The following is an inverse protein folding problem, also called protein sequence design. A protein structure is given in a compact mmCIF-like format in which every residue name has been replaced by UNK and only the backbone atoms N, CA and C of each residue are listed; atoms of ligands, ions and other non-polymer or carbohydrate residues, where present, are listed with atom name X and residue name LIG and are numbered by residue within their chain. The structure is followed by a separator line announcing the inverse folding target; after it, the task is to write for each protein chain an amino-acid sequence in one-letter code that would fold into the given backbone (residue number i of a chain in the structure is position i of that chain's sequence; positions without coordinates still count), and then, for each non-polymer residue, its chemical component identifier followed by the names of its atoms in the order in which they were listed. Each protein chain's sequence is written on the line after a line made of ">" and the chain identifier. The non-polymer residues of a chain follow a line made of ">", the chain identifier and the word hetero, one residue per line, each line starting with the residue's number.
data_IF_693382055905
#
_entry.id   IF_693382055905
#
_cell.length_a   1.000
_cell.length_b   1.000
_cell.length_c   1.000
_cell.angle_alpha   90.00
_cell.angle_beta   90.00
_cell.angle_gamma   90.00
#
_symmetry.space_group_name_H-M   'P 1'
#
loop_
_entity.id
_entity.type
_entity.pdbx_description
1 polymer ?
#
# COMPACT_ATOMS: atom_id res chain seq x y z
N UNK A 1 28.18 -10.92 -85.73
CA UNK A 1 27.58 -10.02 -84.49
C UNK A 1 26.53 -11.04 -83.87
N UNK A 2 26.21 -11.96 -82.69
CA UNK A 2 25.65 -12.68 -82.34
C UNK A 2 25.14 -12.68 -81.23
N UNK A 3 23.88 -11.92 -80.77
CA UNK A 3 23.15 -12.15 -79.83
C UNK A 3 23.87 -12.63 -78.69
N UNK A 4 23.92 -12.41 -77.47
CA UNK A 4 24.29 -13.69 -76.31
C UNK A 4 22.84 -13.33 -75.72
N UNK A 5 22.00 -14.17 -75.58
CA UNK A 5 20.47 -14.09 -75.43
C UNK A 5 20.59 -15.48 -74.49
N UNK A 6 20.70 -15.14 -72.89
CA UNK A 6 19.04 -15.95 -71.75
C UNK A 6 20.33 -16.50 -70.78
N UNK A 7 21.03 -15.97 -70.00
CA UNK A 7 20.59 -16.11 -68.44
C UNK A 7 19.99 -15.33 -67.69
N UNK A 8 18.98 -15.82 -67.58
CA UNK A 8 17.70 -15.62 -66.91
C UNK A 8 18.08 -16.41 -65.48
N UNK A 9 18.07 -15.85 -64.24
CA UNK A 9 17.79 -17.40 -63.20
C UNK A 9 16.85 -17.65 -62.73
N UNK A 10 17.30 -18.74 -62.68
CA UNK A 10 15.66 -19.89 -62.17
C UNK A 10 15.15 -19.18 -61.06
N UNK A 11 13.91 -19.43 -61.28
CA UNK A 11 13.04 -18.78 -60.31
C UNK A 11 13.03 -19.94 -58.86
N UNK A 12 13.22 -19.25 -58.21
CA UNK A 12 12.91 -19.74 -56.23
C UNK A 12 11.57 -20.22 -56.01
N UNK A 13 11.73 -21.42 -55.96
CA UNK A 13 10.19 -21.25 -55.18
C UNK A 13 9.78 -20.38 -54.17
N UNK A 14 8.69 -20.45 -53.66
CA UNK A 14 7.70 -19.78 -53.46
C UNK A 14 7.27 -20.61 -52.13
N UNK A 15 8.16 -20.53 -50.78
CA UNK A 15 7.94 -21.29 -49.95
C UNK A 15 6.52 -20.16 -48.88
N UNK A 16 5.31 -19.84 -49.63
CA UNK A 16 4.36 -19.59 -49.09
C UNK A 16 3.81 -20.57 -47.65
N UNK A 17 3.86 -19.67 -46.50
CA UNK A 17 3.64 -20.18 -45.03
C UNK A 17 1.65 -21.04 -45.47
N UNK A 18 1.69 -22.05 -45.58
CA UNK A 18 0.14 -22.60 -45.49
C UNK A 18 -0.41 -21.71 -44.19
N UNK A 19 -2.08 -21.32 -45.08
CA UNK A 19 -2.91 -20.77 -44.04
C UNK A 19 -3.12 -22.13 -42.60
N UNK A 20 -2.87 -21.00 -41.80
CA UNK A 20 -3.01 -22.04 -40.16
C UNK A 20 -4.68 -22.15 -40.56
N UNK A 21 -5.20 -23.56 -41.21
CA UNK A 21 -6.75 -23.55 -40.61
C UNK A 21 -7.10 -23.94 -39.28
N UNK A 22 -7.17 -22.86 -38.37
CA UNK A 22 -7.40 -23.01 -37.26
C UNK A 22 -8.51 -23.03 -37.02
N UNK A 23 -9.20 -24.37 -36.70
CA UNK A 23 -10.27 -24.81 -36.57
C UNK A 23 -10.16 -26.03 -35.87
N UNK A 24 -10.27 -25.77 -34.28
CA UNK A 24 -10.16 -27.69 -33.38
C UNK A 24 -9.08 -27.06 -32.42
N UNK A 25 -8.56 -26.53 -31.82
CA UNK A 25 -8.41 -26.48 -29.89
C UNK A 25 -8.38 -25.36 -29.58
N UNK A 26 -9.57 -24.35 -28.87
CA UNK A 26 -9.08 -23.84 -27.95
C UNK A 26 -9.07 -24.79 -26.47
N UNK A 27 -8.21 -23.92 -26.14
CA UNK A 27 -7.73 -24.33 -25.15
C UNK A 27 -8.73 -24.38 -23.66
N UNK A 28 -9.70 -25.45 -23.61
CA UNK A 28 -11.09 -25.44 -22.37
C UNK A 28 -10.40 -24.33 -21.57
N UNK A 29 -11.11 -23.16 -20.94
CA UNK A 29 -11.12 -22.56 -19.89
C UNK A 29 -11.65 -22.97 -19.01
N UNK A 30 -9.89 -24.20 -18.26
CA UNK A 30 -10.12 -24.37 -16.48
C UNK A 30 -10.45 -23.06 -16.23
N UNK A 31 -11.77 -23.31 -16.09
CA UNK A 31 -11.80 -22.49 -14.76
C UNK A 31 -10.84 -22.14 -13.63
N UNK A 32 -10.78 -21.23 -13.18
CA UNK A 32 -9.53 -20.89 -12.30
C UNK A 32 -10.68 -21.72 -10.97
N UNK A 33 -9.77 -22.87 -10.59
CA UNK A 33 -9.92 -23.35 -9.10
C UNK A 33 -9.28 -22.72 -8.59
N UNK A 34 -9.50 -21.49 -7.80
CA UNK A 34 -8.75 -20.90 -6.79
C UNK A 34 -8.01 -21.71 -6.27
N UNK A 35 -7.03 -22.01 -5.50
CA UNK A 35 -6.51 -22.98 -4.53
C UNK A 35 -6.90 -22.86 -3.84
N UNK A 36 -7.53 -23.81 -2.79
CA UNK A 36 -8.66 -24.27 -1.65
C UNK A 36 -7.63 -24.39 -0.97
N UNK A 37 -6.11 -23.99 -1.05
CA UNK A 37 -5.08 -24.06 0.16
C UNK A 37 -5.22 -22.54 1.03
N UNK A 38 -5.64 -21.53 0.86
CA UNK A 38 -5.87 -20.50 1.30
C UNK A 38 -7.65 -20.80 2.01
N UNK A 39 -8.09 -21.77 2.22
CA UNK A 39 -9.08 -22.11 3.46
C UNK A 39 -8.33 -22.11 4.77
N UNK A 40 -8.46 -20.76 5.76
CA UNK A 40 -7.59 -21.09 6.65
C UNK A 40 -8.54 -22.34 7.68
N UNK A 41 -7.82 -23.26 8.24
CA UNK A 41 -8.03 -24.30 9.00
C UNK A 41 -8.98 -24.08 10.05
N UNK A 42 -9.42 -22.94 10.54
CA UNK A 42 -10.67 -22.64 11.55
C UNK A 42 -11.87 -23.02 11.21
N UNK A 43 -11.92 -23.33 10.12
CA UNK A 43 -13.33 -24.15 9.57
C UNK A 43 -13.55 -25.47 9.43
N UNK A 44 -12.70 -26.33 9.72
CA UNK A 44 -12.78 -27.73 9.06
C UNK A 44 -12.29 -28.91 10.18
N UNK A 45 -13.03 -28.40 11.67
CA UNK A 45 -12.98 -29.69 12.54
C UNK A 45 -14.36 -29.22 13.62
N UNK A 46 -15.46 -29.17 13.27
CA UNK A 46 -16.54 -30.07 13.70
C UNK A 46 -16.32 -30.21 15.13
N UNK A 47 -16.16 -29.26 16.04
CA UNK A 47 -16.74 -28.49 17.50
C UNK A 47 -17.09 -27.34 17.37
N UNK A 48 -18.50 -26.93 17.32
CA UNK A 48 -19.07 -26.00 17.28
C UNK A 48 -18.97 -25.16 18.69
N UNK A 49 -17.95 -24.63 18.90
CA UNK A 49 -17.94 -23.52 19.70
C UNK A 49 -18.87 -22.61 19.69
N UNK A 50 -20.23 -22.81 20.58
CA UNK A 50 -21.39 -22.08 20.45
C UNK A 50 -20.81 -20.55 20.03
N UNK A 51 -21.06 -20.21 19.22
CA UNK A 51 -20.86 -18.60 19.14
C UNK A 51 -20.98 -17.89 19.79
N UNK A 52 -20.25 -17.20 20.30
CA UNK A 52 -20.74 -15.84 21.52
C UNK A 52 -21.55 -15.41 21.31
N UNK A 53 -22.77 -15.48 22.48
CA UNK A 53 -24.18 -15.08 21.61
C UNK A 53 -23.96 -13.44 21.07
N UNK A 54 -24.65 -13.54 19.91
CA UNK A 54 -24.83 -12.30 19.60
C UNK A 54 -25.14 -11.33 20.28
N UNK A 55 -24.00 -10.42 20.44
CA UNK A 55 -24.55 -9.12 21.55
C UNK A 55 -25.47 -8.36 19.92
N UNK A 56 -26.32 -7.86 19.97
CA UNK A 56 -26.79 -6.90 19.42
C UNK A 56 -26.30 -5.61 19.41
N UNK A 57 -25.56 -4.86 18.34
CA UNK A 57 -24.82 -3.44 18.48
C UNK A 57 -26.01 -2.85 19.50
N UNK A 58 -25.41 -1.84 20.21
CA UNK A 58 -25.80 -1.37 21.25
C UNK A 58 -26.82 -0.07 20.44
N UNK A 59 -28.13 -0.19 20.53
CA UNK A 59 -28.78 0.80 19.79
C UNK A 59 -28.75 1.93 20.16
N UNK A 60 -27.93 2.96 18.82
CA UNK A 60 -27.67 4.62 19.22
C UNK A 60 -29.02 4.91 20.00
N UNK A 61 -28.98 5.19 20.96
CA UNK A 61 -30.29 6.01 21.88
C UNK A 61 -30.57 7.52 20.73
N UNK A 62 -31.48 7.41 19.74
CA UNK A 62 -31.81 8.44 18.99
C UNK A 62 -32.57 9.23 20.04
N UNK A 63 -32.81 10.56 19.76
CA UNK A 63 -33.90 11.31 20.51
C UNK A 63 -34.10 12.15 19.64
N UNK A 64 -35.67 11.97 19.53
CA UNK A 64 -36.14 12.76 18.37
C UNK A 64 -35.72 12.65 16.86
N UNK A 65 -35.46 11.27 16.86
CA UNK A 65 -35.00 10.33 15.51
C UNK A 65 -33.52 11.04 15.26
N UNK A 66 -32.62 11.85 15.92
CA UNK A 66 -31.36 12.23 15.54
C UNK A 66 -30.58 11.51 16.39
N UNK A 67 -29.28 11.44 16.06
CA UNK A 67 -27.94 10.85 17.19
C UNK A 67 -27.81 11.52 18.41
N UNK A 68 -27.82 11.00 19.81
CA UNK A 68 -27.93 11.75 20.81
C UNK A 68 -26.18 12.84 20.46
N UNK A 69 -25.22 12.52 19.95
CA UNK A 69 -24.17 14.16 19.44
C UNK A 69 -24.68 14.75 18.42
N UNK A 70 -25.40 14.58 17.73
CA UNK A 70 -26.00 15.26 16.92
C UNK A 70 -26.59 16.53 17.32
N UNK A 71 -27.68 16.10 18.28
CA UNK A 71 -28.98 16.68 19.12
C UNK A 71 -28.25 17.68 19.92
N UNK A 72 -27.09 17.51 20.63
CA UNK A 72 -26.30 18.45 21.31
C UNK A 72 -25.97 19.56 20.72
N UNK A 73 -25.28 18.96 19.58
CA UNK A 73 -24.17 20.11 18.59
C UNK A 73 -25.46 21.46 18.16
N UNK A 74 -26.68 20.91 17.42
CA UNK A 74 -27.66 21.32 17.26
C UNK A 74 -27.95 22.44 18.07
N UNK A 75 -28.33 22.07 19.63
CA UNK A 75 -29.00 22.55 20.47
C UNK A 75 -27.98 23.49 20.95
N UNK A 76 -26.76 23.54 21.32
CA UNK A 76 -25.27 24.43 21.22
C UNK A 76 -25.35 25.22 20.01
N UNK A 77 -25.70 25.38 19.10
CA UNK A 77 -25.72 25.61 17.68
C UNK A 77 -26.94 27.15 17.62
N UNK A 78 -28.04 26.34 18.18
CA UNK A 78 -29.12 27.78 18.23
C UNK A 78 -29.22 27.92 19.56
N UNK A 79 -28.15 28.07 20.33
CA UNK A 79 -28.40 29.05 21.84
C UNK A 79 -27.25 29.78 21.04
N UNK A 80 -26.13 29.52 20.87
CA UNK A 80 -24.94 30.48 20.14
C UNK A 80 -25.96 31.41 19.44
N UNK A 81 -26.73 31.29 17.82
CA UNK A 81 -27.51 32.09 17.05
C UNK A 81 -28.01 33.33 18.08
N UNK A 82 -28.84 32.71 19.22
CA UNK A 82 -29.83 33.75 20.01
C UNK A 82 -28.70 34.29 21.33
N UNK A 83 -28.10 34.10 21.55
CA UNK A 83 -26.81 34.70 21.89
C UNK A 83 -26.04 35.80 20.98
N UNK A 84 -25.79 35.94 19.46
CA UNK A 84 -24.98 36.60 18.92
C UNK A 84 -26.18 37.30 18.06
N UNK A 85 -27.19 37.25 18.16
CA UNK A 85 -28.41 38.34 18.11
C UNK A 85 -28.77 39.34 18.89
N UNK A 86 -28.89 38.59 20.43
CA UNK A 86 -29.04 39.51 21.48
C UNK A 86 -28.16 40.59 21.88
N UNK A 87 -26.44 39.87 22.03
CA UNK A 87 -25.31 40.89 21.47
C UNK A 87 -24.83 41.34 21.04
N UNK A 88 -25.55 41.15 19.71
CA UNK A 88 -25.23 42.11 18.21
C UNK A 88 -26.04 43.07 18.64
N UNK A 89 -27.31 43.20 18.77
CA UNK A 89 -28.23 44.37 18.94
C UNK A 89 -27.91 45.40 19.75
N UNK A 90 -27.32 44.68 21.27
CA UNK A 90 -27.13 45.47 21.75
C UNK A 90 -25.56 46.20 21.88
N UNK A 91 -24.77 46.03 21.36
CA UNK A 91 -23.65 46.93 21.11
C UNK A 91 -23.49 47.81 19.68
N UNK A 92 -24.45 47.12 18.47
CA UNK A 92 -24.54 47.55 17.00
C UNK A 92 -24.69 49.40 17.11
N UNK A 93 -25.14 50.30 17.54
CA UNK A 93 -25.54 51.51 17.37
C UNK A 93 -24.86 52.58 17.13
N UNK A 94 -23.31 52.38 17.82
CA UNK A 94 -22.82 53.76 18.12
C UNK A 94 -21.20 53.62 17.65
N UNK A 95 -20.81 53.22 15.97
CA UNK A 95 -19.71 54.19 15.45
C UNK A 95 -20.34 54.41 14.30
N UNK A 96 -20.60 55.47 13.65
CA UNK A 96 -21.39 55.78 12.26
C UNK A 96 -20.00 56.50 11.76
N UNK A 97 -18.68 55.72 11.27
CA UNK A 97 -17.34 56.65 10.74
C UNK A 97 -17.85 56.96 9.15
N UNK A 98 -17.52 58.06 8.93
CA UNK A 98 -17.46 58.55 7.79
C UNK A 98 -16.40 58.58 6.83
N UNK A 99 -16.53 57.94 5.55
CA UNK A 99 -16.01 58.19 4.47
C UNK A 99 -14.43 58.08 4.09
N UNK A 100 -13.97 57.13 3.17
CA UNK A 100 -12.70 57.49 2.76
C UNK A 100 -12.50 56.79 1.84
N UNK A 101 -12.22 57.24 0.53
CA UNK A 101 -12.56 57.26 -1.32
C UNK A 101 -11.73 56.08 -1.73
N UNK A 102 -12.04 55.80 -2.66
CA UNK A 102 -11.85 53.95 -3.03
C UNK A 102 -11.03 54.85 -4.37
N UNK A 103 -9.53 53.89 -4.71
CA UNK A 103 -9.22 54.18 -6.06
C UNK A 103 -8.76 52.84 -6.41
N UNK A 104 -8.88 52.71 -7.77
CA UNK A 104 -7.58 51.74 -8.82
C UNK A 104 -7.04 49.94 -8.17
N UNK A 105 -7.82 49.33 -9.25
CA UNK A 105 -7.36 48.71 -10.61
C UNK A 105 -6.65 48.19 -10.66
N UNK A 106 -5.96 46.47 -10.47
CA UNK A 106 -5.45 45.69 -10.95
C UNK A 106 -5.62 44.92 -11.88
N UNK A 107 -5.55 44.65 -13.01
CA UNK A 107 -5.91 43.38 -14.36
C UNK A 107 -4.83 42.74 -14.43
N UNK A 108 -4.20 41.88 -14.23
CA UNK A 108 -3.18 40.26 -15.12
C UNK A 108 -3.62 39.35 -14.92
N UNK A 109 -4.04 39.03 -16.08
CA UNK A 109 -3.91 37.23 -16.67
C UNK A 109 -2.40 37.33 -16.87
N UNK A 110 -1.81 36.15 -16.65
CA UNK A 110 -0.88 35.59 -17.33
C UNK A 110 -1.21 34.27 -17.86
N UNK A 111 -0.92 33.64 -18.97
CA UNK A 111 -1.10 32.85 -19.72
C UNK A 111 0.61 32.25 -19.84
N UNK A 112 0.33 30.65 -19.39
CA UNK A 112 1.53 30.16 -19.35
C UNK A 112 1.57 28.98 -20.25
N UNK A 113 2.73 28.71 -21.22
CA UNK A 113 3.00 27.76 -22.19
C UNK A 113 3.10 26.43 -21.87
N UNK A 114 2.64 25.20 -22.82
CA UNK A 114 2.86 23.55 -22.74
C UNK A 114 4.10 23.54 -24.16
N UNK A 115 4.85 23.43 -23.20
CA UNK A 115 5.92 22.35 -24.17
C UNK A 115 6.23 21.37 -24.14
N UNK A 116 6.04 20.20 -25.46
CA UNK A 116 6.04 19.06 -25.17
C UNK A 116 7.29 18.77 -26.01
N UNK A 117 8.16 17.93 -25.41
CA UNK A 117 9.64 17.46 -25.31
C UNK A 117 9.46 15.82 -25.49
N UNK A 118 10.12 15.39 -26.89
CA UNK A 118 9.93 14.23 -27.67
C UNK A 118 11.41 13.98 -27.35
N UNK A 119 11.41 12.15 -26.83
CA UNK A 119 12.61 11.85 -26.83
C UNK A 119 12.88 10.89 -27.86
N UNK A 120 14.20 9.90 -28.21
CA UNK A 120 14.58 9.51 -28.96
C UNK A 120 14.40 8.16 -28.54
N UNK A 121 14.53 6.85 -29.47
CA UNK A 121 14.95 5.70 -29.00
C UNK A 121 16.28 4.97 -29.20
N UNK A 122 15.88 4.48 -28.03
CA UNK A 122 17.49 3.36 -28.01
C UNK A 122 17.38 2.28 -28.26
N UNK A 123 18.16 2.00 -28.76
CA UNK A 123 19.05 0.45 -29.48
C UNK A 123 19.41 -0.66 -28.30
N UNK A 124 18.87 -1.79 -28.16
CA UNK A 124 19.48 -2.55 -27.36
C UNK A 124 20.32 -3.77 -28.16
N UNK A 125 21.72 -3.84 -27.35
CA UNK A 125 22.59 -4.79 -27.98
C UNK A 125 22.91 -5.98 -26.76
N UNK A 126 22.18 -7.23 -27.40
CA UNK A 126 22.32 -8.73 -26.81
C UNK A 126 23.64 -8.83 -26.54
N UNK A 127 24.17 -9.35 -25.56
CA UNK A 127 25.70 -9.86 -25.76
C UNK A 127 25.15 -11.80 -24.46
N UNK A 128 25.86 -12.75 -25.39
CA UNK A 128 25.46 -13.84 -25.04
C UNK A 128 26.73 -13.67 -24.08
N UNK A 129 26.65 -14.43 -22.56
CA UNK A 129 27.38 -14.85 -21.64
C UNK A 129 27.39 -16.50 -21.62
N UNK A 130 28.61 -16.84 -21.79
CA UNK A 130 29.10 -18.44 -21.50
C UNK A 130 29.58 -18.57 -20.17
N UNK A 131 28.41 -20.02 -19.53
CA UNK A 131 28.52 -19.92 -18.09
C UNK A 131 29.49 -21.43 -18.29
N UNK A 132 31.03 -21.32 -17.93
CA UNK A 132 31.66 -22.45 -16.79
C UNK A 132 31.24 -22.24 -15.50
N UNK A 133 30.91 -23.72 -15.55
CA UNK A 133 30.13 -24.27 -14.80
C UNK A 133 31.87 -24.75 -12.97
N UNK A 134 31.99 -24.51 -12.22
CA UNK A 134 32.95 -24.76 -11.00
C UNK A 134 32.34 -25.25 -9.99
N UNK A 135 32.87 -26.40 -9.36
CA UNK A 135 31.79 -27.09 -8.66
C UNK A 135 32.35 -26.14 -7.24
N UNK A 136 31.07 -26.24 -6.78
CA UNK A 136 30.55 -25.34 -5.38
C UNK A 136 31.02 -26.07 -4.21
N UNK A 137 32.38 -25.76 -3.95
CA UNK A 137 32.90 -26.31 -2.10
C UNK A 137 31.50 -25.53 -1.13
N UNK A 138 30.56 -26.52 -0.40
CA UNK A 138 29.95 -25.95 0.16
C UNK A 138 30.22 -25.99 1.73
N UNK A 139 30.83 -24.92 1.94
CA UNK A 139 31.09 -24.03 3.01
C UNK A 139 30.17 -23.86 4.19
N UNK A 140 29.87 -24.24 5.27
CA UNK A 140 28.45 -24.07 5.80
C UNK A 140 29.17 -23.18 6.83
N UNK A 141 28.56 -21.89 6.48
CA UNK A 141 28.86 -20.53 7.12
C UNK A 141 27.59 -20.57 8.43
N UNK A 142 28.47 -20.69 9.82
CA UNK A 142 27.66 -20.63 10.79
C UNK A 142 26.77 -19.48 10.82
N UNK A 143 25.42 -19.23 10.66
CA UNK A 143 24.67 -18.36 11.24
C UNK A 143 25.26 -17.60 12.24
N UNK A 144 25.86 -16.07 11.91
CA UNK A 144 26.82 -15.09 12.77
C UNK A 144 25.71 -13.71 12.85
N UNK A 145 24.07 -13.91 13.41
CA UNK A 145 23.21 -12.45 14.11
C UNK A 145 23.41 -11.21 13.96
N UNK A 146 24.97 -10.77 14.30
CA UNK A 146 25.82 -9.79 14.88
C UNK A 146 26.79 -9.09 13.25
N UNK A 147 26.56 -9.71 12.67
CA UNK A 147 26.95 -9.51 11.19
C UNK A 147 26.38 -8.83 10.19
N UNK A 148 25.43 -9.40 9.94
CA UNK A 148 24.46 -8.93 8.81
C UNK A 148 23.16 -8.34 9.54
N UNK A 149 22.77 -7.27 9.06
CA UNK A 149 21.31 -6.63 9.15
C UNK A 149 20.23 -7.43 8.61
N UNK A 150 19.21 -7.87 9.93
CA UNK A 150 18.16 -9.08 9.27
C UNK A 150 17.29 -8.67 8.47
N UNK A 151 17.07 -6.84 8.15
CA UNK A 151 16.32 -6.22 7.35
C UNK A 151 16.94 -5.99 6.42
N UNK A 152 16.70 -5.90 4.66
CA UNK A 152 17.13 -5.09 3.64
C UNK A 152 16.27 -4.02 3.40
N UNK A 153 16.98 -2.60 3.16
CA UNK A 153 16.27 -1.75 2.61
C UNK A 153 14.61 -1.22 3.89
N UNK A 154 15.38 -1.26 5.34
CA UNK A 154 14.47 -0.78 5.94
C UNK A 154 13.65 0.36 5.88
N UNK A 155 14.76 1.54 5.24
CA UNK A 155 14.49 2.91 5.12
C UNK A 155 13.80 3.29 4.00
N UNK A 156 13.61 2.27 2.48
CA UNK A 156 13.40 2.44 1.48
C UNK A 156 14.00 3.15 0.62
N UNK A 157 15.24 3.86 1.10
CA UNK A 157 16.12 4.31 0.17
C UNK A 157 17.24 3.67 -0.86
N UNK A 158 16.53 2.26 -0.97
CA UNK A 158 16.99 1.47 -2.30
C UNK A 158 16.07 1.53 -3.22
N UNK A 159 16.21 2.47 -4.28
CA UNK A 159 15.28 2.17 -5.43
C UNK A 159 15.51 3.08 -6.46
N UNK A 160 15.64 3.42 -7.58
CA UNK A 160 16.08 4.49 -8.63
C UNK A 160 14.29 5.18 -8.80
N UNK A 161 13.54 4.28 -8.73
CA UNK A 161 11.84 4.35 -8.81
C UNK A 161 11.18 4.43 -7.47
N UNK A 162 10.63 5.49 -7.30
CA UNK A 162 9.32 5.75 -6.62
C UNK A 162 8.26 4.49 -6.41
N UNK A 163 8.26 3.26 -7.06
CA UNK A 163 7.73 2.16 -6.88
C UNK A 163 8.51 0.47 -7.19
N UNK A 164 9.68 0.68 -6.67
CA UNK A 164 10.67 -0.17 -6.32
C UNK A 164 10.90 -0.31 -4.76
N UNK A 165 10.06 -1.20 -4.16
CA UNK A 165 10.31 -1.34 -2.79
C UNK A 165 11.38 -2.74 -2.56
N UNK A 166 12.07 -3.33 -3.56
CA UNK A 166 12.36 -4.59 -3.02
C UNK A 166 13.48 -4.06 -1.94
N UNK A 167 14.00 -5.36 -1.02
CA UNK A 167 13.67 -6.64 -0.94
C UNK A 167 11.93 -6.79 -0.69
N UNK A 168 11.48 -6.24 -0.27
CA UNK A 168 9.84 -6.10 0.19
C UNK A 168 9.03 -6.00 -0.79
N UNK A 169 8.05 -6.59 -1.04
CA UNK A 169 6.98 -7.33 -1.72
C UNK A 169 5.82 -7.13 -1.44
N UNK A 170 4.64 -6.95 -2.23
CA UNK A 170 3.04 -7.32 -1.43
C UNK A 170 2.77 -8.07 -1.59
N UNK A 171 2.24 -9.49 -0.83
CA UNK A 171 2.07 -10.60 -0.87
C UNK A 171 0.25 -10.65 -1.37
N UNK A 172 -0.29 -9.61 -0.65
CA UNK A 172 -1.95 -9.21 -1.15
C UNK A 172 -2.18 -8.04 -1.04
N UNK A 173 -3.20 -7.53 -1.64
CA UNK A 173 -3.74 -6.31 -2.28
C UNK A 173 -5.17 -6.57 -2.57
N UNK A 174 -5.75 -6.39 -1.88
CA UNK A 174 -7.22 -6.06 -1.74
C UNK A 174 -7.73 -4.66 -2.28
N UNK A 175 -8.36 -4.74 -3.71
CA UNK A 175 -8.80 -3.69 -4.15
C UNK A 175 -9.84 -2.90 -3.36
N UNK A 176 -10.34 -1.35 -3.68
CA UNK A 176 -9.20 -0.91 -4.06
C UNK A 176 -8.47 0.39 -3.56
N UNK A 177 -7.11 -0.43 -2.88
CA UNK A 177 -5.80 -0.19 -2.09
C UNK A 177 -4.66 0.27 -2.85
N UNK A 178 -3.94 1.23 -2.54
CA UNK A 178 -2.69 1.57 -3.68
C UNK A 178 -1.49 1.58 -2.73
N UNK A 179 -0.57 1.78 -3.43
CA UNK A 179 0.57 1.74 -2.50
C UNK A 179 1.81 2.72 -3.14
N UNK A 180 2.74 3.33 -2.69
CA UNK A 180 3.67 4.29 -3.51
C UNK A 180 4.58 4.57 -2.07
N UNK A 181 6.19 4.77 -2.86
CA UNK A 181 7.02 5.37 -2.14
C UNK A 181 7.27 6.92 -1.86
N UNK A 182 6.81 7.54 -0.95
CA UNK A 182 6.83 9.12 -1.10
C UNK A 182 8.10 9.67 -0.32
N UNK A 183 8.37 10.55 -0.18
CA UNK A 183 9.84 11.55 0.70
C UNK A 183 9.37 12.05 1.34
N UNK A 184 8.84 11.82 2.70
CA UNK A 184 8.80 12.74 4.00
C UNK A 184 9.63 13.06 4.76
N UNK A 185 10.13 14.67 4.45
CA UNK A 185 10.63 15.74 5.14
C UNK A 185 12.06 15.08 4.79
N UNK A 186 12.17 14.57 3.34
CA UNK A 186 13.46 13.88 3.18
C UNK A 186 13.90 12.49 3.27
N UNK A 187 13.55 11.69 3.79
CA UNK A 187 12.98 10.51 3.91
C UNK A 187 12.05 9.68 3.02
N UNK A 188 12.40 8.19 2.65
CA UNK A 188 11.52 7.73 1.85
C UNK A 188 10.82 6.97 2.53
N UNK A 189 9.30 6.82 2.66
CA UNK A 189 8.59 5.68 3.39
C UNK A 189 7.67 5.21 2.70
N UNK A 190 7.33 3.97 2.78
CA UNK A 190 5.98 3.77 2.54
C UNK A 190 4.95 3.86 2.76
N UNK A 191 4.02 4.50 1.48
CA UNK A 191 2.51 4.92 1.83
C UNK A 191 1.53 3.86 1.70
N UNK A 192 0.78 3.12 2.03
CA UNK A 192 -0.35 2.37 2.22
C UNK A 192 -1.83 3.30 2.37
N UNK A 193 -2.60 3.43 0.87
CA UNK A 193 -3.57 4.01 0.81
C UNK A 193 -4.86 2.49 0.48
N UNK A 194 -5.61 2.74 1.54
CA UNK A 194 -6.75 1.85 2.12
C UNK A 194 -7.94 2.17 1.70
N UNK A 195 -8.14 3.19 0.20
CA UNK A 195 -9.88 3.33 0.12
C UNK A 195 -11.09 2.35 0.48
N UNK A 196 -11.45 2.50 1.94
CA UNK A 196 -12.87 1.37 1.89
C UNK A 196 -13.70 2.59 1.28
N UNK A 197 -14.88 2.33 0.17
CA UNK A 197 -15.69 3.24 -0.48
C UNK A 197 -17.03 1.72 -0.16
N UNK A 198 -18.28 2.44 -0.40
CA UNK A 198 -19.67 1.65 -0.13
C UNK A 198 -19.25 0.09 -1.31
N UNK A 199 -19.20 0.31 -2.19
CA UNK A 199 -19.02 -0.28 -3.72
C UNK A 199 -18.12 -1.56 -3.41
N UNK A 200 -17.02 -1.39 -2.97
CA UNK A 200 -16.00 -2.75 -2.84
C UNK A 200 -16.03 -3.51 -1.53
N UNK A 201 -16.91 -2.46 -0.27
CA UNK A 201 -16.97 -2.84 0.60
C UNK A 201 -15.78 -2.28 1.73
N UNK A 202 -15.89 -3.11 3.16
CA UNK A 202 -15.12 -2.41 4.10
C UNK A 202 -13.98 -3.26 4.71
N UNK A 203 -13.75 -3.56 3.27
CA UNK A 203 -12.39 -4.58 3.19
C UNK A 203 -11.04 -4.39 2.77
N UNK A 204 -10.81 -3.10 2.29
CA UNK A 204 -9.49 -2.84 1.37
C UNK A 204 -8.24 -3.65 2.29
N UNK A 205 -7.34 -3.65 2.05
CA UNK A 205 -6.47 -4.46 2.67
C UNK A 205 -5.04 -4.34 1.67
N UNK A 206 -3.80 -4.02 2.21
CA UNK A 206 -2.92 -4.24 1.84
C UNK A 206 -1.76 -4.93 2.58
N UNK A 207 -1.06 -6.02 2.12
CA UNK A 207 -0.15 -6.79 2.65
C UNK A 207 1.30 -5.79 2.38
N UNK A 208 2.39 -5.68 3.36
CA UNK A 208 3.65 -5.55 2.87
C UNK A 208 4.35 -6.77 3.71
N UNK A 209 5.74 -7.30 2.68
CA UNK A 209 5.85 -8.85 3.22
C UNK A 209 7.70 -8.54 2.75
N UNK A 210 8.41 -9.10 3.74
CA UNK A 210 10.39 -9.22 3.53
C UNK A 210 10.30 -10.61 4.25
N UNK A 211 11.14 -11.44 3.16
CA UNK A 211 12.30 -12.43 4.46
C UNK A 211 13.43 -11.92 4.72
N UNK A 212 12.94 -11.77 6.25
CA UNK A 212 14.50 -11.73 6.78
C UNK A 212 15.56 -12.65 6.62
N UNK A 213 16.84 -11.67 6.70
CA UNK A 213 18.19 -12.99 7.08
C UNK A 213 18.36 -13.20 8.70
N UNK A 214 17.62 -14.36 9.45
CA UNK A 214 18.09 -14.35 10.88
C UNK A 214 18.26 -16.32 10.95
N UNK A 215 18.70 -15.83 12.52
CA UNK A 215 19.47 -17.35 12.63
C UNK A 215 18.13 -17.92 13.94
N UNK A 216 17.53 -19.35 13.39
CA UNK A 216 17.27 -20.10 14.16
C UNK A 216 17.48 -19.65 15.21
N UNK A 217 16.25 -19.67 16.10
CA UNK A 217 16.34 -19.67 17.93
C UNK A 217 16.72 -18.88 18.65
N UNK A 218 17.45 -17.44 17.67
CA UNK A 218 17.47 -16.41 18.42
C UNK A 218 16.70 -15.67 18.40
N UNK A 219 16.72 -15.10 19.24
CA UNK A 219 15.80 -13.25 19.51
C UNK A 219 16.42 -12.26 19.19
N UNK A 220 15.30 -11.44 18.75
CA UNK A 220 15.78 -10.41 18.21
C UNK A 220 14.73 -8.82 18.28
N UNK A 221 14.89 -8.07 18.56
CA UNK A 221 14.70 -6.46 18.96
C UNK A 221 13.87 -6.33 17.65
N UNK A 222 12.87 -6.00 17.20
CA UNK A 222 12.22 -5.34 16.14
C UNK A 222 11.88 -3.62 15.98
N UNK A 223 12.57 -2.84 15.42
CA UNK A 223 12.13 -1.61 15.86
C UNK A 223 11.66 -0.55 14.26
N UNK A 224 10.61 -0.40 14.08
CA UNK A 224 10.05 0.90 13.10
C UNK A 224 9.08 2.00 13.49
N UNK A 225 9.51 3.15 12.70
CA UNK A 225 8.38 3.94 12.66
C UNK A 225 7.22 3.98 11.93
N UNK A 226 6.02 3.99 12.09
CA UNK A 226 4.49 4.27 11.96
C UNK A 226 3.82 5.66 12.03
N UNK A 227 3.15 5.92 10.97
CA UNK A 227 2.46 7.19 11.29
C UNK A 227 1.03 6.99 10.40
N UNK A 228 -0.36 7.24 10.98
CA UNK A 228 -1.81 7.72 10.74
C UNK A 228 -2.23 8.35 10.36
N UNK A 229 -2.24 8.58 8.66
CA UNK A 229 -3.21 10.14 8.60
C UNK A 229 -4.47 9.98 9.19
N UNK A 230 -4.91 11.23 10.10
CA UNK A 230 -6.07 11.32 10.47
C UNK A 230 -7.42 11.27 9.40
N UNK A 231 -7.53 10.50 9.44
CA UNK A 231 -9.12 10.19 8.77
C UNK A 231 -9.90 9.59 9.66
N UNK A 232 -11.40 9.87 9.03
CA UNK A 232 -12.64 9.35 10.05
C UNK A 232 -12.39 8.11 10.62
N UNK A 233 -11.57 6.93 9.98
CA UNK A 233 -11.23 6.08 10.45
C UNK A 233 -10.75 6.05 11.96
N UNK A 234 -11.15 5.64 13.39
CA UNK A 234 -11.47 5.15 14.02
C UNK A 234 -10.70 3.74 14.12
N UNK A 235 -11.09 2.99 13.78
CA UNK A 235 -10.67 1.63 14.13
C UNK A 235 -9.51 1.21 12.66
N UNK A 236 -8.91 1.60 11.93
CA UNK A 236 -7.84 1.52 11.74
C UNK A 236 -7.06 0.62 12.17
N UNK A 237 -6.27 -0.29 11.56
CA UNK A 237 -5.60 -1.63 12.32
C UNK A 237 -3.96 -1.17 11.37
N UNK A 238 -2.83 -1.69 11.81
CA UNK A 238 -1.62 -2.04 11.33
C UNK A 238 -1.60 -3.44 12.33
N UNK A 239 -1.19 -4.57 11.56
CA UNK A 239 -1.17 -5.84 12.52
C UNK A 239 0.48 -6.12 11.70
N UNK A 240 1.28 -6.74 12.46
CA UNK A 240 3.01 -7.25 12.35
C UNK A 240 2.73 -8.80 12.88
N UNK A 241 3.03 -8.98 11.66
CA UNK A 241 3.37 -10.74 11.91
C UNK A 241 4.92 -11.14 11.54
N UNK A 242 5.66 -12.28 12.32
CA UNK A 242 6.41 -12.89 12.60
C UNK A 242 6.15 -14.45 12.01
N UNK A 243 6.50 -15.05 10.61
CA UNK A 243 6.27 -16.26 10.41
C UNK A 243 4.79 -16.64 10.86
N UNK A 244 3.85 -15.86 10.65
CA UNK A 244 2.56 -15.70 10.49
C UNK A 244 1.62 -15.76 12.35
N UNK A 245 2.65 -15.87 12.93
CA UNK A 245 2.31 -15.32 14.39
C UNK A 245 2.24 -13.62 14.73
N UNK A 246 0.70 -13.29 15.18
CA UNK A 246 0.96 -12.22 15.48
C UNK A 246 1.64 -11.28 16.27
N UNK A 247 2.96 -10.40 16.05
CA UNK A 247 3.67 -10.06 17.62
C UNK A 247 3.40 -8.41 17.83
N UNK A 248 2.07 -7.40 17.07
CA UNK A 248 1.68 -6.29 17.22
C UNK A 248 0.02 -6.18 16.38
N UNK A 249 -0.75 -5.32 17.18
CA UNK A 249 -1.64 -5.14 16.67
C UNK A 249 -1.97 -3.44 17.15
N UNK A 250 -1.83 -2.49 16.05
CA UNK A 250 -1.33 -1.36 16.44
C UNK A 250 -3.15 -0.68 15.50
N UNK A 251 -4.00 -0.10 16.79
CA UNK A 251 -5.27 0.22 16.85
C UNK A 251 -5.18 1.78 16.68
N UNK A 252 -5.87 2.59 15.33
CA UNK A 252 -6.33 4.16 15.66
C UNK A 252 -4.70 5.00 15.92
N UNK A 253 -3.71 4.65 14.98
CA UNK A 253 -2.41 5.22 15.38
C UNK A 253 -2.56 6.84 15.50
N UNK A 254 -1.36 7.15 15.90
CA UNK A 254 -1.41 8.34 15.73
C UNK A 254 -1.03 9.52 14.35
N UNK A 255 -1.14 10.72 14.33
CA UNK A 255 -1.31 11.66 13.34
C UNK A 255 0.31 12.12 12.87
N UNK A 256 0.91 11.67 13.94
CA UNK A 256 2.33 12.01 13.64
C UNK A 256 3.22 10.72 13.90
N UNK A 257 4.69 10.39 13.61
CA UNK A 257 5.68 9.39 13.12
C UNK A 257 5.77 9.09 14.98
N UNK A 258 5.71 8.15 14.70
CA UNK A 258 5.59 7.08 16.41
C UNK A 258 6.22 5.93 15.79
N UNK A 259 7.48 5.67 17.34
CA UNK A 259 8.26 4.26 16.94
C UNK A 259 7.38 3.30 17.68
N UNK A 260 7.36 2.17 16.68
CA UNK A 260 7.14 1.12 17.32
C UNK A 260 8.49 0.41 17.96
N UNK A 261 8.10 -0.81 19.25
CA UNK A 261 9.42 -1.35 19.81
C UNK A 261 8.71 -2.31 20.06
N UNK A 262 9.31 -4.01 19.40
CA UNK A 262 9.15 -5.10 19.99
C UNK A 262 9.84 -6.22 20.03
N UNK A 263 9.72 -7.36 20.42
CA UNK A 263 10.84 -8.33 20.05
C UNK A 263 10.01 -9.76 19.98
N UNK A 264 10.79 -10.35 18.97
CA UNK A 264 10.64 -11.90 18.61
C UNK A 264 11.63 -13.02 19.01
N UNK A 265 11.08 -14.51 18.81
CA UNK A 265 12.40 -15.16 18.57
C UNK A 265 11.87 -15.88 17.35
N UNK A 266 13.19 -15.93 16.47
CA UNK A 266 12.96 -16.57 15.22
C UNK A 266 12.52 -18.15 15.49
N UNK A 267 11.67 -18.75 14.71
CA UNK A 267 11.03 -20.09 15.17
C UNK A 267 11.44 -20.54 13.42
N UNK A 268 11.72 -20.13 12.56
CA UNK A 268 12.52 -20.91 11.27
C UNK A 268 13.39 -22.03 11.51
N UNK A 269 13.33 -22.85 11.04
CA UNK A 269 13.83 -23.96 10.75
C UNK A 269 15.08 -23.58 9.75
N UNK A 270 14.88 -22.86 9.21
CA UNK A 270 15.95 -22.39 8.25
C UNK A 270 16.40 -20.84 8.32
N UNK A 271 17.67 -19.98 7.85
CA UNK A 271 18.13 -19.13 7.89
C UNK A 271 17.09 -17.63 7.70
N UNK A 272 15.79 -17.91 8.00
CA UNK A 272 14.68 -16.75 6.95
C UNK A 272 13.56 -16.48 7.83
N UNK A 273 13.00 -15.94 7.96
CA UNK A 273 11.86 -15.34 9.04
C UNK A 273 10.96 -14.29 8.06
N UNK A 274 9.91 -14.52 7.48
CA UNK A 274 8.44 -13.53 7.18
C UNK A 274 7.92 -12.30 8.03
N UNK A 275 8.68 -11.15 7.68
CA UNK A 275 8.06 -10.31 8.25
C UNK A 275 7.07 -9.96 7.24
N UNK A 276 5.55 -9.53 7.95
CA UNK A 276 4.24 -9.58 7.14
C UNK A 276 3.69 -8.30 7.87
N UNK A 277 3.49 -6.99 7.33
CA UNK A 277 2.66 -5.96 7.94
C UNK A 277 1.04 -5.95 6.96
N UNK A 278 -0.20 -6.05 8.14
CA UNK A 278 -1.37 -5.87 7.38
C UNK A 278 -1.54 -4.55 7.87
N UNK A 279 -2.14 -3.66 6.85
CA UNK A 279 -2.85 -2.73 6.92
C UNK A 279 -4.41 -2.83 6.52
N UNK A 280 -5.55 -2.28 7.55
CA UNK A 280 -6.81 -2.56 6.85
C UNK A 280 -7.83 -1.40 7.64
N UNK A 281 -8.36 -0.98 7.03
CA UNK A 281 -9.17 0.38 7.52
C UNK A 281 -10.66 -0.61 8.05
N UNK A 282 -11.70 0.11 9.04
CA UNK A 282 -12.49 -1.20 9.64
C UNK A 282 -14.08 -0.52 9.24
N UNK A 283 -14.13 0.35 8.28
CA UNK A 283 -15.34 0.86 8.23
C UNK A 283 -15.11 1.57 6.80
N UNK A 284 -15.81 2.10 5.87
CA UNK A 284 -16.18 2.40 4.71
C UNK A 284 -15.40 3.63 4.57
N UNK A 285 -14.53 4.04 5.77
CA UNK A 285 -13.88 5.32 5.59
C UNK A 285 -12.42 4.72 4.88
N UNK A 286 -11.45 5.99 3.85
CA UNK A 286 -10.52 5.58 3.59
C UNK A 286 -9.24 5.64 4.54
N UNK A 287 -8.07 4.77 4.60
CA UNK A 287 -6.97 5.58 5.54
C UNK A 287 -5.69 5.73 5.18
N UNK A 288 -4.92 5.92 5.38
CA UNK A 288 -3.53 6.27 4.83
C UNK A 288 -2.42 5.64 5.60
N UNK A 289 -1.86 4.96 5.64
CA UNK A 289 -0.22 4.79 6.33
C UNK A 289 1.01 4.75 6.14
N UNK A 290 1.73 5.37 6.87
CA UNK A 290 3.11 4.93 6.87
C UNK A 290 3.75 4.41 7.32
N UNK A 291 4.74 3.41 6.58
CA UNK A 291 6.32 3.25 7.80
C UNK A 291 7.13 3.39 6.96
N UNK A 292 8.18 2.87 8.02
CA UNK A 292 9.43 3.49 7.98
C UNK A 292 10.96 3.03 8.91
N UNK A 293 11.65 3.18 8.81
CA UNK A 293 13.08 3.17 9.39
C UNK A 293 13.06 1.58 9.89
N UNK A 294 13.11 0.61 9.24
CA UNK A 294 12.37 -0.73 10.28
C UNK A 294 14.47 -1.59 10.51
N UNK A 295 14.58 -1.46 11.99
CA UNK A 295 15.66 -2.13 12.20
C UNK A 295 15.31 -3.30 13.00
N UNK A 296 16.41 -4.32 12.58
CA UNK A 296 15.80 -5.52 13.60
C UNK A 296 17.41 -6.24 13.79
N UNK A 297 17.33 -6.53 15.00
CA UNK A 297 18.87 -6.62 15.60
C UNK A 297 18.76 -7.57 16.76
N UNK A 298 19.38 -8.27 16.68
CA UNK A 298 19.40 -9.23 17.75
C UNK A 298 19.66 -9.48 18.93
N UNK A 299 18.88 -9.62 20.52
CA UNK A 299 18.76 -9.46 21.57
C UNK A 299 19.96 -9.71 22.37
#
# INVERSE_FOLDING_TARGET
>A
MARDDGDLPEAVPSTLPQAYQGDQDLPQVVESTTPEKWRHPQFATGAYTPSPPFIPPAEDKKILGLRRTTFFLSLALAVLIIFGIALGAGLGVGLRKSNGDGNANSSGAEISTSTTTTAPPTTSTSIESSTTSVPATSTSTACNPSRTAAVTNGDFEAGQEASDIRPWYIPDLVAPATYEIINVNGSNAFHAICNSDREHGAYTKIKLAQELHTCPETDYDLEFKYNFIPGNNRNAYLVVFIDGDEIANIRAGPATWVTYRGNFTSRSTGNATLLQLDFAPVDFDSQEFYVDDFVITPS
#
